data_IF_024475171178
#
_entry.id   IF_024475171178
#
_cell.length_a   1.000
_cell.length_b   1.000
_cell.length_c   1.000
_cell.angle_alpha   90.00
_cell.angle_beta   90.00
_cell.angle_gamma   90.00
#
_symmetry.space_group_name_H-M   'P 1'
#
loop_
_entity.id
_entity.type
_entity.pdbx_description
1 polymer ?
#
# COMPACT_ATOMS: atom_id res chain seq x y z
N UNK A 1 -8.79 -16.66 -24.32
CA UNK A 1 -7.88 -16.90 -23.10
C UNK A 1 -6.86 -15.99 -22.84
N UNK A 2 -6.92 -14.89 -23.39
CA UNK A 2 -6.09 -13.38 -23.08
C UNK A 2 -6.46 -12.75 -22.80
N UNK A 3 -7.99 -12.28 -21.99
CA UNK A 3 -8.85 -11.84 -21.71
C UNK A 3 -8.96 -12.38 -20.22
N UNK A 4 -8.82 -13.76 -20.02
CA UNK A 4 -9.53 -13.97 -18.74
C UNK A 4 -7.98 -13.96 -17.96
N UNK A 5 -6.53 -13.77 -18.62
CA UNK A 5 -5.64 -13.42 -17.94
C UNK A 5 -4.99 -12.13 -17.52
N UNK A 6 -5.73 -11.19 -18.78
CA UNK A 6 -5.93 -9.56 -18.27
C UNK A 6 -6.53 -8.80 -17.06
N UNK A 7 -7.70 -10.06 -17.03
CA UNK A 7 -8.58 -9.66 -16.13
C UNK A 7 -8.27 -9.99 -14.34
N UNK A 8 -8.02 -11.18 -14.44
CA UNK A 8 -6.75 -11.65 -13.21
C UNK A 8 -5.74 -10.85 -12.97
N UNK A 9 -4.67 -10.72 -13.76
CA UNK A 9 -3.53 -9.67 -13.36
C UNK A 9 -4.07 -8.48 -13.43
N UNK A 10 -5.39 -7.65 -13.60
CA UNK A 10 -5.44 -6.33 -12.42
C UNK A 10 -6.29 -6.80 -11.53
N UNK A 11 -6.91 -7.75 -11.15
CA UNK A 11 -7.47 -7.75 -9.98
C UNK A 11 -6.37 -8.55 -9.28
N UNK A 12 -5.47 -9.14 -9.59
CA UNK A 12 -4.16 -9.18 -8.66
C UNK A 12 -3.69 -8.30 -8.51
N UNK A 13 -3.59 -7.38 -9.31
CA UNK A 13 -2.37 -6.17 -9.63
C UNK A 13 -2.87 -4.64 -8.01
N UNK A 14 -4.11 -4.82 -8.07
CA UNK A 14 -5.00 -3.99 -7.43
C UNK A 14 -4.85 -4.76 -6.06
N UNK A 15 -5.84 -5.90 -5.81
CA UNK A 15 -5.33 -6.82 -4.76
C UNK A 15 -4.01 -6.68 -3.66
N UNK A 16 -2.62 -6.51 -4.80
CA UNK A 16 -1.66 -6.57 -3.79
C UNK A 16 -1.05 -4.95 -3.44
N UNK A 17 -2.12 -4.04 -4.34
CA UNK A 17 -1.44 -2.84 -4.14
C UNK A 17 -2.49 -2.59 -2.86
N UNK A 18 -3.45 -3.05 -2.50
CA UNK A 18 -4.17 -3.02 -1.29
C UNK A 18 -3.27 -3.57 -0.39
N UNK A 19 -3.42 -4.59 -0.10
CA UNK A 19 -2.60 -5.30 0.50
C UNK A 19 -1.68 -4.47 0.96
N UNK A 20 -0.12 -4.21 0.38
CA UNK A 20 0.56 -3.38 0.93
C UNK A 20 0.59 -2.35 1.53
N UNK A 21 -0.51 -1.53 1.12
CA UNK A 21 -1.00 -0.40 1.83
C UNK A 21 -1.70 -0.35 3.05
N UNK A 22 -2.47 -1.20 3.06
CA UNK A 22 -3.38 -1.90 4.28
C UNK A 22 -2.33 -2.29 5.56
N UNK A 23 -1.54 -3.24 4.84
CA UNK A 23 -0.96 -3.72 5.68
C UNK A 23 0.34 -2.85 6.25
N UNK A 24 1.11 -1.83 5.46
CA UNK A 24 1.84 -1.12 5.82
C UNK A 24 1.19 -0.04 7.48
N UNK A 25 -0.39 0.69 7.01
CA UNK A 25 -0.73 1.35 7.33
C UNK A 25 -0.96 0.77 8.92
N UNK A 26 -1.63 -0.52 9.23
CA UNK A 26 -1.74 -1.69 10.44
C UNK A 26 -0.75 -1.68 10.79
N UNK A 27 0.14 -2.30 10.35
CA UNK A 27 1.64 -2.31 10.97
C UNK A 27 1.95 -0.96 11.90
N UNK A 28 2.82 -0.30 11.02
CA UNK A 28 2.59 1.14 11.29
C UNK A 28 1.73 1.83 12.45
N UNK A 29 0.18 1.58 12.56
CA UNK A 29 -0.25 2.19 13.57
C UNK A 29 -0.24 1.33 14.85
N UNK A 30 -0.50 0.20 15.01
CA UNK A 30 -0.57 -0.86 15.52
C UNK A 30 0.58 -1.84 16.35
N UNK A 31 1.13 -2.51 14.99
CA UNK A 31 2.26 -3.44 15.51
C UNK A 31 3.46 -2.89 16.17
N UNK A 32 3.63 -1.74 15.16
CA UNK A 32 5.78 -1.48 15.79
C UNK A 32 5.31 -0.04 16.95
N UNK A 33 4.25 0.78 17.55
CA UNK A 33 3.73 1.52 18.38
C UNK A 33 3.74 0.38 19.42
N UNK A 34 3.43 -0.86 19.53
CA UNK A 34 3.52 -1.55 20.56
C UNK A 34 4.71 -1.93 21.00
N UNK A 35 5.22 -2.02 20.31
CA UNK A 35 6.98 -2.46 20.65
C UNK A 35 8.16 -1.59 20.76
N UNK A 36 7.78 -0.30 20.16
CA UNK A 36 8.34 1.13 20.38
C UNK A 36 7.60 2.12 20.49
N UNK A 37 7.54 2.59 21.83
CA UNK A 37 6.20 3.44 21.86
C UNK A 37 6.70 5.27 21.41
N UNK A 38 8.13 5.10 21.26
CA UNK A 38 8.89 6.49 20.41
C UNK A 38 8.33 6.65 19.01
N UNK A 39 8.03 5.39 17.95
CA UNK A 39 7.59 5.34 17.28
C UNK A 39 6.20 6.63 16.49
N UNK A 40 6.75 7.46 15.01
CA UNK A 40 8.05 7.33 14.20
C UNK A 40 9.23 8.13 14.98
N UNK A 41 9.11 8.96 16.03
CA UNK A 41 10.12 9.64 16.51
C UNK A 41 10.70 10.40 15.58
N UNK A 42 12.16 10.11 15.75
CA UNK A 42 13.23 11.00 15.00
C UNK A 42 13.07 10.86 13.14
N UNK A 43 12.35 9.50 12.67
CA UNK A 43 12.64 8.94 11.59
C UNK A 43 10.92 9.60 11.03
N UNK A 44 10.37 10.20 11.22
CA UNK A 44 9.23 10.86 10.81
C UNK A 44 8.82 11.38 9.35
N UNK A 45 9.70 12.20 9.06
CA UNK A 45 10.11 12.52 7.66
C UNK A 45 9.95 11.38 6.51
N UNK A 46 10.98 10.54 6.76
CA UNK A 46 10.75 9.48 6.08
C UNK A 46 9.44 8.69 6.08
N UNK A 47 9.15 8.46 7.36
CA UNK A 47 7.96 7.73 7.58
C UNK A 47 6.80 8.48 6.54
N UNK A 48 6.53 9.86 6.95
CA UNK A 48 6.16 10.58 5.77
C UNK A 48 5.65 10.33 4.42
N UNK A 49 7.45 10.21 3.90
CA UNK A 49 7.80 9.95 2.52
C UNK A 49 7.36 8.91 2.05
N UNK A 50 7.20 7.80 2.82
CA UNK A 50 7.36 6.50 2.40
C UNK A 50 5.35 6.43 2.42
N UNK A 51 5.11 6.47 3.39
CA UNK A 51 3.21 7.00 3.62
C UNK A 51 2.79 8.04 1.94
N UNK A 52 3.47 8.80 1.66
CA UNK A 52 3.14 9.59 0.32
C UNK A 52 3.30 8.67 -0.61
N UNK A 53 4.00 8.43 -0.82
CA UNK A 53 4.80 6.95 -2.10
C UNK A 53 3.81 5.94 -1.78
N UNK A 54 3.51 5.35 -1.12
CA UNK A 54 2.32 4.12 -1.05
C UNK A 54 1.10 4.65 -1.01
N UNK A 55 0.48 6.09 -0.60
CA UNK A 55 -0.89 6.32 -1.19
C UNK A 55 -0.55 7.08 -2.80
N UNK A 56 0.09 7.54 -3.45
CA UNK A 56 0.53 8.04 -4.72
C UNK A 56 0.38 6.31 -5.94
N UNK A 57 1.30 5.40 -5.13
CA UNK A 57 1.07 4.38 -5.44
C UNK A 57 -0.18 3.07 -5.66
N UNK A 58 -0.87 3.93 -4.58
CA UNK A 58 -2.55 3.32 -4.44
C UNK A 58 -3.29 3.82 -5.51
N UNK A 59 -3.34 5.18 -5.53
CA UNK A 59 -3.78 5.90 -6.49
C UNK A 59 -3.28 5.54 -8.16
N UNK A 60 -2.41 5.78 -7.97
CA UNK A 60 -1.70 4.69 -9.72
C UNK A 60 -2.51 3.34 -10.06
N UNK A 61 -2.42 2.27 -8.85
CA UNK A 61 -2.49 1.47 -8.80
C UNK A 61 -4.08 1.19 -9.69
N UNK A 62 -5.00 1.85 -8.95
CA UNK A 62 -6.63 1.77 -9.38
C UNK A 62 -7.09 2.94 -10.59
N UNK A 63 -6.02 3.80 -10.65
CA UNK A 63 -5.76 4.57 -12.44
C UNK A 63 -5.60 2.97 -12.93
N UNK A 64 -4.80 2.53 -12.95
CA UNK A 64 -4.38 1.33 -14.27
C UNK A 64 -5.07 0.18 -14.27
N UNK A 65 -5.51 -0.07 -13.05
CA UNK A 65 -6.04 -1.82 -12.27
C UNK A 65 -7.42 -1.70 -12.34
N UNK A 66 -8.40 -0.44 -11.78
CA UNK A 66 -9.33 0.10 -11.41
C UNK A 66 -10.82 0.39 -12.73
N UNK A 67 -9.86 0.36 -14.03
CA UNK A 67 -10.94 0.80 -14.91
C UNK A 67 -11.68 -0.81 -15.74
N UNK A 68 -11.97 -1.46 -15.06
CA UNK A 68 -12.37 -3.07 -15.68
C UNK A 68 -13.23 -3.63 -14.91
#
# INVERSE_FOLDING_TARGET
MLLLALSTGHKLGLGLAVLVFAGFSLVSSMVIPRRRPQFPGRGLPIFLAVSVALFVGMLAAVVIFGAE
#
